data_IF_565229631098
#
_entry.id   IF_565229631098
#
_cell.length_a   1.000
_cell.length_b   1.000
_cell.length_c   1.000
_cell.angle_alpha   90.00
_cell.angle_beta   90.00
_cell.angle_gamma   90.00
#
_symmetry.space_group_name_H-M   'P 1'
#
loop_
_entity.id
_entity.type
_entity.pdbx_description
1 polymer ?
#
# COMPACT_ATOMS: atom_id res chain seq x y z
N UNK A 1 20.74 -60.68 10.31
CA UNK A 1 21.35 -60.03 8.92
C UNK A 1 19.72 -58.79 8.99
N UNK A 2 19.93 -57.73 9.88
CA UNK A 2 18.94 -56.87 9.80
C UNK A 2 19.25 -55.65 8.81
N UNK A 3 18.33 -55.46 7.81
CA UNK A 3 18.78 -54.26 6.81
C UNK A 3 18.38 -53.07 6.92
N UNK A 4 18.92 -51.84 7.40
CA UNK A 4 18.26 -50.88 7.45
C UNK A 4 18.29 -49.69 6.37
N UNK A 5 17.40 -49.72 6.06
CA UNK A 5 17.08 -48.88 4.80
C UNK A 5 16.92 -47.43 5.66
N UNK A 6 17.81 -46.50 5.13
CA UNK A 6 17.76 -44.91 5.42
C UNK A 6 16.96 -44.44 4.33
N UNK A 7 16.09 -43.57 4.64
CA UNK A 7 15.01 -42.79 3.73
C UNK A 7 15.78 -41.64 3.89
N UNK A 8 16.41 -41.32 2.81
CA UNK A 8 17.01 -39.68 2.23
C UNK A 8 15.87 -39.12 1.89
N UNK A 9 15.35 -37.89 2.64
CA UNK A 9 14.24 -36.85 2.13
C UNK A 9 14.60 -35.90 1.84
N UNK A 10 15.08 -35.34 0.51
CA UNK A 10 15.46 -34.52 -0.23
C UNK A 10 14.35 -33.41 0.15
N UNK A 11 14.55 -32.25 1.18
CA UNK A 11 14.12 -31.13 1.07
C UNK A 11 14.55 -30.15 -0.57
N UNK A 12 12.90 -30.21 -1.06
CA UNK A 12 13.23 -29.16 -2.41
C UNK A 12 12.86 -27.61 -1.83
N UNK A 13 13.80 -27.06 -1.64
CA UNK A 13 14.02 -25.36 -1.45
C UNK A 13 13.50 -24.50 -2.73
N UNK A 14 12.17 -24.37 -3.01
CA UNK A 14 11.79 -24.08 -3.71
C UNK A 14 12.04 -22.38 -4.12
N UNK A 15 13.87 -21.63 -4.48
CA UNK A 15 13.74 -20.25 -4.54
C UNK A 15 12.73 -19.63 -5.55
N UNK A 16 12.43 -18.99 -4.55
CA UNK A 16 11.63 -17.65 -5.64
C UNK A 16 12.42 -17.13 -6.61
N UNK A 17 12.21 -16.83 -7.89
CA UNK A 17 12.61 -16.77 -8.96
C UNK A 17 12.20 -14.93 -8.69
N UNK A 18 13.22 -14.23 -8.71
CA UNK A 18 13.11 -12.65 -9.27
C UNK A 18 12.72 -12.62 -10.39
N UNK A 19 11.69 -11.90 -10.49
CA UNK A 19 11.22 -11.51 -11.97
C UNK A 19 11.85 -10.82 -12.99
N UNK A 20 12.15 -11.16 -14.24
CA UNK A 20 13.50 -10.42 -15.00
C UNK A 20 13.16 -9.14 -15.42
N UNK A 21 14.44 -8.36 -15.45
CA UNK A 21 13.41 -6.50 -15.69
C UNK A 21 12.68 -6.52 -16.75
N UNK A 22 12.18 -6.80 -17.66
CA UNK A 22 11.18 -6.80 -18.75
C UNK A 22 9.98 -7.11 -18.13
N UNK A 23 9.31 -8.13 -17.34
CA UNK A 23 8.45 -9.17 -16.49
C UNK A 23 8.30 -7.55 -15.91
N UNK A 24 9.29 -7.57 -14.68
CA UNK A 24 8.85 -6.39 -13.75
C UNK A 24 8.71 -4.98 -14.52
N UNK A 25 9.06 -4.37 -15.51
CA UNK A 25 8.35 -3.40 -16.01
C UNK A 25 7.26 -2.98 -16.62
N UNK A 26 6.26 -4.34 -17.08
CA UNK A 26 5.19 -4.57 -17.59
C UNK A 26 4.07 -4.76 -16.02
N UNK A 27 4.50 -5.40 -14.53
CA UNK A 27 3.96 -5.18 -13.86
C UNK A 27 4.08 -3.81 -13.22
N UNK A 28 4.97 -2.90 -13.64
CA UNK A 28 4.75 -1.76 -12.79
C UNK A 28 4.21 -1.09 -13.62
N UNK A 29 3.84 -1.00 -14.98
CA UNK A 29 2.96 -0.27 -16.27
C UNK A 29 1.83 -0.64 -15.62
N UNK A 30 1.31 -2.05 -15.53
CA UNK A 30 -0.22 -2.59 -15.34
C UNK A 30 -0.50 -1.99 -13.78
N UNK A 31 0.13 -1.73 -12.51
CA UNK A 31 0.09 -1.28 -11.77
C UNK A 31 -0.47 0.39 -11.60
N UNK A 32 -0.01 0.95 -12.12
CA UNK A 32 0.40 2.37 -13.09
C UNK A 32 -1.28 2.42 -13.27
N UNK A 33 -1.06 1.78 -14.50
CA UNK A 33 -2.46 1.45 -15.36
C UNK A 33 -3.73 1.77 -14.80
N UNK A 34 -4.27 0.40 -13.64
CA UNK A 34 -4.80 0.29 -12.63
C UNK A 34 -5.47 1.33 -11.84
N UNK A 35 -4.16 1.87 -11.24
CA UNK A 35 -4.58 3.02 -10.17
C UNK A 35 -4.65 4.32 -10.93
N UNK A 36 -4.92 4.77 -12.10
CA UNK A 36 -5.18 5.56 -13.07
C UNK A 36 -6.83 5.43 -13.23
N UNK A 37 -6.88 4.19 -13.77
CA UNK A 37 -8.12 3.69 -13.89
C UNK A 37 -9.34 3.87 -12.97
N UNK A 38 -8.96 3.11 -11.31
CA UNK A 38 -9.45 3.54 -10.62
C UNK A 38 -9.73 4.54 -9.76
N UNK A 39 -8.42 5.94 -10.68
CA UNK A 39 -8.78 7.22 -9.36
C UNK A 39 -9.34 7.57 -10.05
N UNK A 40 -9.66 7.85 -11.45
CA UNK A 40 -10.59 8.36 -12.58
C UNK A 40 -12.13 8.19 -12.53
N UNK A 41 -11.84 6.69 -12.30
CA UNK A 41 -13.95 6.09 -12.15
C UNK A 41 -14.22 6.61 -10.82
N UNK A 42 -13.64 6.48 -9.50
CA UNK A 42 -14.22 6.86 -8.57
C UNK A 42 -14.12 8.29 -7.81
N UNK A 43 -12.70 9.50 -8.49
CA UNK A 43 -12.81 10.39 -8.32
C UNK A 43 -12.37 11.42 -9.37
N UNK A 44 -13.06 10.92 -10.48
CA UNK A 44 -13.29 11.82 -11.53
C UNK A 44 -12.10 12.42 -12.03
N UNK A 45 -11.86 14.05 -11.80
CA UNK A 45 -10.78 14.87 -11.68
C UNK A 45 -9.95 15.25 -10.69
N UNK A 46 -10.68 14.21 -9.13
CA UNK A 46 -9.56 14.67 -8.59
C UNK A 46 -10.19 15.75 -7.81
N UNK A 47 -11.37 16.42 -7.52
CA UNK A 47 -12.10 17.09 -6.82
C UNK A 47 -13.35 17.35 -6.72
N UNK A 48 -13.91 17.36 -5.20
CA UNK A 48 -15.41 16.86 -5.25
C UNK A 48 -15.81 17.40 -4.10
N UNK A 49 -16.87 18.45 -3.96
CA UNK A 49 -17.46 19.50 -2.70
C UNK A 49 -16.52 19.34 -1.55
N UNK A 50 -15.80 20.34 -2.47
CA UNK A 50 -14.43 20.46 -1.17
C UNK A 50 -13.64 19.71 -0.98
N UNK A 51 -13.36 18.89 -1.44
CA UNK A 51 -12.59 17.62 -1.29
C UNK A 51 -11.37 18.02 -2.36
N UNK A 52 -10.05 17.51 -2.41
CA UNK A 52 -9.53 17.22 -3.13
C UNK A 52 -8.43 16.22 -3.04
N UNK A 53 -8.38 15.17 -4.06
CA UNK A 53 -8.32 14.02 -4.33
C UNK A 53 -6.75 14.16 -4.78
N UNK A 54 -5.70 12.67 -4.37
CA UNK A 54 -4.50 12.45 -5.49
C UNK A 54 -4.19 10.98 -5.07
N UNK A 55 -3.46 11.02 -5.91
CA UNK A 55 -2.67 9.62 -5.76
C UNK A 55 -1.35 9.12 -5.70
N UNK A 56 -0.80 7.86 -5.46
CA UNK A 56 0.49 7.55 -6.04
C UNK A 56 0.48 6.00 -5.85
N UNK A 57 0.94 5.43 -7.00
CA UNK A 57 0.99 3.99 -7.06
C UNK A 57 2.31 3.45 -7.26
N UNK A 58 2.69 2.53 -6.68
CA UNK A 58 3.91 1.74 -6.56
C UNK A 58 3.77 0.17 -6.63
N UNK A 59 4.13 -0.63 -8.08
CA UNK A 59 4.17 -1.92 -7.15
C UNK A 59 5.47 -2.57 -6.79
N UNK A 60 5.50 -3.10 -5.88
CA UNK A 60 6.31 -3.72 -5.00
C UNK A 60 6.71 -4.94 -5.53
N UNK A 61 7.67 -5.38 -5.90
CA UNK A 61 8.11 -6.94 -6.39
C UNK A 61 8.39 -7.92 -5.57
N UNK A 62 9.03 -7.48 -4.47
CA UNK A 62 9.37 -8.17 -3.09
C UNK A 62 7.78 -9.17 -2.77
N UNK A 63 6.60 -8.31 -2.42
CA UNK A 63 5.71 -8.39 -2.04
C UNK A 63 4.41 -8.55 -3.04
N UNK A 64 4.73 -8.64 -4.47
CA UNK A 64 3.90 -8.91 -5.53
C UNK A 64 2.59 -8.29 -5.62
N UNK A 65 2.73 -6.69 -5.31
CA UNK A 65 1.52 -6.10 -5.30
C UNK A 65 1.54 -4.61 -5.79
N UNK A 66 0.61 -4.19 -6.15
CA UNK A 66 -0.01 -2.82 -6.47
C UNK A 66 -0.53 -2.05 -5.27
N UNK A 67 0.29 -1.51 -5.22
CA UNK A 67 0.11 -0.49 -3.85
C UNK A 67 -1.02 0.82 -4.35
N UNK A 68 -1.45 1.44 -4.03
CA UNK A 68 -2.73 2.70 -4.46
C UNK A 68 -2.86 3.24 -2.73
N UNK A 69 -1.75 4.42 -3.19
CA UNK A 69 -2.02 5.59 -1.53
C UNK A 69 -2.80 6.29 -2.15
N UNK A 70 -4.15 6.68 -1.90
CA UNK A 70 -5.04 7.92 -1.91
C UNK A 70 -5.09 8.54 -1.14
N UNK A 71 -4.82 10.04 -1.36
CA UNK A 71 -4.35 11.15 -0.51
C UNK A 71 -5.84 12.13 -0.98
N UNK A 72 -6.43 12.45 0.34
CA UNK A 72 -7.61 13.37 0.40
C UNK A 72 -7.46 14.73 1.42
N UNK A 73 -7.73 16.16 0.76
CA UNK A 73 -7.46 17.14 1.13
C UNK A 73 -8.76 17.59 1.52
N UNK A 74 -9.61 17.53 2.44
CA UNK A 74 -10.53 18.60 3.06
C UNK A 74 -10.56 20.51 3.39
N UNK A 75 -10.85 21.22 2.95
CA UNK A 75 -10.90 22.71 3.92
C UNK A 75 -12.23 22.84 4.09
N UNK A 76 -12.19 23.06 5.42
CA UNK A 76 -13.40 23.83 5.94
C UNK A 76 -13.53 25.01 7.33
N UNK A 77 -13.75 25.85 6.86
CA UNK A 77 -13.45 26.88 7.94
C UNK A 77 -12.51 27.13 9.12
N UNK A 78 -11.53 27.39 7.88
CA UNK A 78 -10.04 27.31 8.64
C UNK A 78 -9.66 25.73 9.36
N UNK A 79 -10.15 24.78 8.91
CA UNK A 79 -9.76 23.77 9.64
C UNK A 79 -9.25 22.88 7.97
N UNK A 80 -8.11 22.33 8.38
CA UNK A 80 -7.56 21.46 7.13
C UNK A 80 -7.44 19.69 7.68
N UNK A 81 -8.55 18.82 6.78
CA UNK A 81 -8.51 17.64 7.02
C UNK A 81 -7.85 16.93 6.05
N UNK A 82 -6.82 16.40 6.32
CA UNK A 82 -6.13 15.25 5.69
C UNK A 82 -6.38 13.97 5.81
N UNK A 83 -6.58 12.80 4.64
CA UNK A 83 -6.73 11.45 4.93
C UNK A 83 -5.34 11.10 4.11
N UNK A 84 -4.82 9.81 4.41
CA UNK A 84 -4.57 8.90 3.75
C UNK A 84 -5.17 7.74 3.76
N UNK A 85 -5.12 6.90 2.41
CA UNK A 85 -5.64 5.14 2.66
C UNK A 85 -4.44 4.33 1.50
N UNK A 86 -4.22 3.56 2.54
CA UNK A 86 -3.21 2.49 1.23
C UNK A 86 -4.01 1.28 0.93
N UNK A 87 -4.07 0.53 -0.03
CA UNK A 87 -4.66 -0.28 -0.85
C UNK A 87 -3.50 -1.21 -1.69
N UNK A 88 -3.99 -2.54 -1.43
CA UNK A 88 -3.60 -3.19 -2.51
C UNK A 88 -4.75 -3.86 -3.83
N UNK A 89 -4.50 -3.17 -4.82
CA UNK A 89 -5.09 -3.14 -5.93
C UNK A 89 -5.64 -4.21 -6.92
N UNK A 90 -4.46 -5.57 -6.71
CA UNK A 90 -4.64 -6.71 -7.12
C UNK A 90 -5.63 -7.17 -6.25
N UNK A 91 -5.31 -7.41 -4.93
CA UNK A 91 -6.30 -8.09 -4.02
C UNK A 91 -7.54 -7.39 -3.40
N UNK A 92 -7.55 -6.17 -3.84
CA UNK A 92 -8.95 -4.85 -3.15
C UNK A 92 -8.76 -5.19 -1.72
N UNK A 93 -7.42 -5.09 -0.79
CA UNK A 93 -7.36 -4.78 0.31
C UNK A 93 -7.00 -4.10 0.79
N UNK A 94 -7.45 -3.28 1.97
CA UNK A 94 -6.45 -2.28 3.10
C UNK A 94 -5.59 -2.60 3.28
N UNK A 95 -4.66 -1.56 3.40
CA UNK A 95 -3.46 -2.27 4.53
C UNK A 95 -2.94 -1.12 5.23
N UNK A 96 -3.89 0.09 5.35
CA UNK A 96 -3.38 1.46 6.41
C UNK A 96 -4.57 2.54 5.78
N UNK A 97 -4.59 2.88 7.33
CA UNK A 97 -5.00 4.47 7.16
C UNK A 97 -4.49 5.39 8.29
N UNK A 98 -4.61 6.68 7.85
CA UNK A 98 -4.14 7.82 8.71
C UNK A 98 -4.93 9.11 8.54
N UNK A 99 -5.48 9.94 9.02
CA UNK A 99 -6.12 11.09 9.41
C UNK A 99 -5.95 12.10 9.96
N UNK A 100 -5.70 13.25 9.91
CA UNK A 100 -5.12 14.38 10.90
C UNK A 100 -5.93 15.52 9.84
N UNK A 101 -6.08 16.30 11.48
CA UNK A 101 -7.12 17.76 11.04
C UNK A 101 -5.58 18.76 12.14
N UNK A 102 -5.83 20.31 11.63
CA UNK A 102 -5.34 21.56 11.72
C UNK A 102 -5.80 21.16 13.46
N UNK A 103 -6.90 21.72 13.29
CA UNK A 103 -7.48 21.56 14.90
C UNK A 103 -7.84 20.74 15.75
N UNK A 104 -7.61 19.31 15.34
CA UNK A 104 -7.69 18.48 15.99
C UNK A 104 -6.20 17.26 16.53
N UNK A 105 -5.62 17.73 15.54
CA UNK A 105 -4.49 17.02 15.66
C UNK A 105 -4.88 15.39 14.64
N UNK A 106 -4.12 14.21 14.81
CA UNK A 106 -3.98 13.12 14.52
C UNK A 106 -5.19 12.46 15.17
N UNK A 107 -6.12 11.78 14.28
CA UNK A 107 -7.63 11.32 14.53
C UNK A 107 -7.21 9.67 14.32
N UNK A 108 -6.61 9.13 13.38
CA UNK A 108 -6.89 8.35 13.07
C UNK A 108 -5.30 7.53 12.53
N UNK A 109 -4.91 6.54 13.29
CA UNK A 109 -2.95 5.78 12.54
C UNK A 109 -3.26 4.87 12.68
N UNK A 110 -3.53 4.08 11.32
CA UNK A 110 -3.12 2.02 11.45
C UNK A 110 -2.66 1.83 10.54
N UNK A 111 -1.46 0.79 10.33
CA UNK A 111 -1.04 0.02 8.87
C UNK A 111 -1.62 -1.46 9.71
N UNK A 112 -1.84 -1.96 8.75
CA UNK A 112 -2.85 -3.52 9.12
C UNK A 112 -3.46 -3.83 10.95
N UNK A 113 -2.27 -4.56 11.61
CA UNK A 113 -2.76 -4.48 12.92
C UNK A 113 -2.50 -3.65 14.05
N UNK A 114 -1.39 -2.68 13.42
CA UNK A 114 -0.58 -1.92 13.97
C UNK A 114 -1.08 -0.76 14.27
N UNK A 115 -1.49 -0.28 15.70
CA UNK A 115 -2.11 0.84 15.51
C UNK A 115 -0.48 2.22 16.15
N UNK A 116 -0.73 2.91 15.73
CA UNK A 116 0.26 4.28 15.88
C UNK A 116 0.36 4.29 17.09
N UNK A 117 1.72 4.32 18.08
CA UNK A 117 2.28 4.43 19.14
C UNK A 117 1.80 6.03 19.60
N UNK A 118 2.32 6.89 18.87
CA UNK A 118 2.71 8.17 18.88
C UNK A 118 1.86 9.04 18.36
N UNK A 119 0.81 8.60 17.48
CA UNK A 119 -0.45 9.22 16.40
C UNK A 119 0.53 10.41 15.61
N UNK A 120 1.10 10.23 15.25
CA UNK A 120 2.37 11.46 13.99
C UNK A 120 2.45 10.56 12.89
N UNK A 121 2.15 11.62 12.03
CA UNK A 121 2.55 10.65 10.38
C UNK A 121 3.79 10.59 10.01
N UNK A 122 4.28 10.86 10.86
CA UNK A 122 5.89 10.15 10.66
C UNK A 122 5.99 9.12 10.81
N UNK A 123 5.68 8.38 12.27
CA UNK A 123 5.48 7.28 12.80
C UNK A 123 4.55 6.16 11.35
N UNK A 124 3.02 6.92 10.87
CA UNK A 124 2.42 6.00 10.05
C UNK A 124 3.60 6.00 8.58
N UNK A 125 4.41 7.08 8.16
CA UNK A 125 5.28 7.15 6.80
C UNK A 125 6.03 5.97 7.36
N UNK A 126 6.71 5.74 8.31
CA UNK A 126 7.77 4.71 8.82
C UNK A 126 7.29 3.28 8.28
N UNK A 127 5.54 3.17 9.12
CA UNK A 127 4.95 2.07 8.65
C UNK A 127 4.47 1.54 7.35
N UNK A 128 4.37 2.31 6.83
CA UNK A 128 4.13 2.22 5.43
C UNK A 128 5.12 2.06 4.59
N UNK A 129 6.33 2.47 5.01
CA UNK A 129 7.64 2.77 3.76
C UNK A 129 7.58 1.26 3.57
N UNK A 130 7.67 -0.12 4.06
CA UNK A 130 7.73 -1.40 3.14
C UNK A 130 7.05 -1.64 2.48
N UNK A 131 5.87 -0.86 2.11
CA UNK A 131 4.91 -1.34 1.14
C UNK A 131 5.22 -0.30 0.09
N UNK A 132 5.45 0.89 0.18
CA UNK A 132 5.92 2.11 -1.24
C UNK A 132 7.52 2.07 -1.18
N UNK A 133 8.51 1.95 -0.52
CA UNK A 133 9.81 1.73 -1.06
C UNK A 133 10.26 0.98 -1.29
N UNK A 134 11.02 0.04 -2.24
CA UNK A 134 11.95 -1.07 -2.14
C UNK A 134 13.33 -1.13 -1.55
#
# INVERSE_FOLDING_TARGET
>A
MRLVIALATTVSMSAAAAAEPAELYQLQLRCGKNAAEVFAKDYGNGTDDGYSFNYQAHYNAHLNKCFFLLISTFNENDNVIQSYYLSDLFENREYGTFAQSTKLGVFECNVLNTICSSSSKSEWDTLVKPYLDE
#
